data_IF_610234473670
#
_entry.id   IF_610234473670
#
_cell.length_a   1.000
_cell.length_b   1.000
_cell.length_c   1.000
_cell.angle_alpha   90.00
_cell.angle_beta   90.00
_cell.angle_gamma   90.00
#
_symmetry.space_group_name_H-M   'P 1'
#
loop_
_entity.id
_entity.type
_entity.pdbx_description
1 polymer ?
#
# COMPACT_ATOMS: atom_id res chain seq x y z
N UNK A 1 3.69 -9.76 0.61
CA UNK A 1 5.02 -8.38 0.50
C UNK A 1 3.98 -7.33 0.70
N UNK A 2 4.40 -5.81 1.64
CA UNK A 2 4.16 -4.96 1.53
C UNK A 2 5.35 -4.11 1.45
N UNK A 3 5.85 -2.90 1.11
CA UNK A 3 6.88 -1.50 1.51
C UNK A 3 5.99 0.16 2.22
N UNK A 4 6.55 0.79 2.34
CA UNK A 4 6.50 1.70 3.26
C UNK A 4 5.26 2.66 2.44
N UNK A 5 5.15 2.83 1.14
CA UNK A 5 4.21 2.95 -0.33
C UNK A 5 3.23 2.55 -0.03
N UNK A 6 2.90 1.76 0.57
CA UNK A 6 1.29 1.07 0.52
C UNK A 6 1.48 0.12 -0.41
N UNK A 7 2.78 -0.40 -0.87
CA UNK A 7 2.09 -0.89 -2.02
C UNK A 7 2.36 -2.65 -2.13
N UNK A 8 1.45 -3.57 -2.63
CA UNK A 8 1.50 -4.64 -2.48
C UNK A 8 2.14 -5.58 -3.83
N UNK A 9 2.82 -7.17 -3.05
CA UNK A 9 3.13 -7.94 -4.25
C UNK A 9 3.28 -9.33 -3.88
N UNK A 10 3.31 -10.30 -4.88
CA UNK A 10 3.67 -11.55 -4.04
C UNK A 10 5.41 -11.46 -4.62
N UNK A 11 6.07 -12.32 -3.78
CA UNK A 11 7.49 -12.49 -3.74
C UNK A 11 7.42 -14.70 -2.61
N UNK A 12 8.54 -15.25 -3.95
CA UNK A 12 9.19 -16.29 -4.02
C UNK A 12 9.27 -16.93 -2.50
N UNK A 13 8.92 -17.80 -1.79
CA UNK A 13 9.80 -17.53 -0.32
C UNK A 13 11.19 -18.43 -0.56
N UNK A 14 11.82 -18.36 -1.25
CA UNK A 14 13.07 -18.61 -1.16
C UNK A 14 14.12 -17.73 -2.21
N UNK A 15 13.66 -16.67 -1.97
CA UNK A 15 14.07 -15.50 -2.79
C UNK A 15 14.35 -14.75 -1.19
N UNK A 16 15.89 -14.00 -1.34
CA UNK A 16 15.82 -12.85 -0.38
C UNK A 16 14.73 -11.68 -0.48
N UNK A 17 14.46 -11.18 0.52
CA UNK A 17 13.37 -10.29 0.59
C UNK A 17 14.43 -8.27 0.01
N UNK A 18 13.72 -7.64 -0.75
CA UNK A 18 14.53 -6.72 -1.17
C UNK A 18 14.49 -5.46 0.07
N UNK A 19 15.54 -4.72 -0.05
CA UNK A 19 15.73 -3.67 1.27
C UNK A 19 13.91 -2.69 0.83
N UNK A 20 13.46 -2.70 2.16
CA UNK A 20 12.45 -1.79 2.23
C UNK A 20 10.74 -2.76 1.61
N UNK A 21 11.34 -3.73 1.24
CA UNK A 21 10.12 -4.45 1.49
C UNK A 21 9.63 -5.65 2.57
N UNK A 22 8.58 -6.00 3.25
CA UNK A 22 8.33 -6.96 4.22
C UNK A 22 7.42 -7.60 3.78
N UNK A 23 7.47 -8.68 4.49
CA UNK A 23 6.68 -10.47 3.86
C UNK A 23 5.52 -9.96 5.56
N UNK A 24 4.06 -10.07 4.38
CA UNK A 24 3.04 -9.85 5.71
C UNK A 24 2.19 -10.84 5.26
N UNK A 25 2.28 -12.01 4.69
CA UNK A 25 1.15 -13.54 4.30
C UNK A 25 2.04 -14.02 3.74
N UNK A 26 1.88 -15.27 4.45
CA UNK A 26 2.99 -16.54 3.49
C UNK A 26 2.15 -17.87 3.65
N UNK A 27 2.28 -19.42 2.81
CA UNK A 27 1.78 -20.08 2.70
C UNK A 27 0.33 -19.96 2.63
N UNK A 28 -0.66 -20.93 2.66
CA UNK A 28 -2.21 -20.62 2.75
C UNK A 28 -3.06 -18.76 3.17
N UNK A 29 -2.19 -18.44 3.89
CA UNK A 29 -2.78 -16.84 4.14
C UNK A 29 -2.28 -16.20 2.97
N UNK A 30 -1.17 -16.01 2.03
CA UNK A 30 -0.34 -15.85 0.88
C UNK A 30 -1.99 -15.65 -0.16
N UNK A 31 -2.56 -16.60 -0.60
CA UNK A 31 -3.64 -16.82 -0.83
C UNK A 31 -5.01 -15.68 -0.72
N UNK A 32 -5.47 -15.69 0.58
CA UNK A 32 -6.12 -14.86 1.45
C UNK A 32 -5.53 -13.49 1.29
N UNK A 33 -4.82 -13.05 1.72
CA UNK A 33 -4.39 -11.50 1.31
C UNK A 33 -4.75 -11.21 0.15
N UNK A 34 -3.71 -12.18 -0.89
CA UNK A 34 -4.43 -11.67 -2.51
C UNK A 34 -5.33 -11.58 -2.58
N UNK A 35 -6.79 -12.07 -3.04
CA UNK A 35 -7.77 -11.94 -2.62
C UNK A 35 -8.57 -10.74 -1.92
N UNK A 36 -7.96 -10.66 -0.54
CA UNK A 36 -8.52 -8.84 0.22
C UNK A 36 -7.71 -7.89 -0.53
N UNK A 37 -6.74 -7.98 -0.91
CA UNK A 37 -5.63 -6.55 -1.38
C UNK A 37 -6.66 -6.62 -2.64
N UNK A 38 -7.10 -7.47 -4.17
CA UNK A 38 -7.74 -7.22 -4.84
C UNK A 38 -8.83 -6.89 -4.42
N UNK A 39 -10.20 -7.10 -3.69
CA UNK A 39 -10.59 -6.71 -3.36
C UNK A 39 -10.90 -5.30 -2.49
N UNK A 40 -9.29 -4.71 -2.12
CA UNK A 40 -9.69 -4.06 -0.72
C UNK A 40 -8.59 -2.35 -1.33
N UNK A 41 -7.79 -2.65 -2.42
CA UNK A 41 -6.82 -1.62 -2.97
C UNK A 41 -7.62 -1.29 -4.18
N UNK A 42 -8.47 0.15 -3.82
CA UNK A 42 -8.87 0.74 -4.97
C UNK A 42 -8.53 2.01 -5.54
N UNK A 43 -7.21 2.24 -4.99
CA UNK A 43 -6.05 3.28 -5.17
C UNK A 43 -4.29 2.54 -4.99
N UNK A 44 -4.64 3.04 -6.12
CA UNK A 44 -2.74 2.01 -6.47
C UNK A 44 -2.02 3.55 -6.57
N UNK A 45 -2.51 4.26 -6.43
CA UNK A 45 -1.25 5.66 -6.18
C UNK A 45 -0.35 5.56 -5.42
N UNK A 46 0.78 5.98 -5.00
CA UNK A 46 1.87 5.58 -3.95
C UNK A 46 1.52 6.56 -2.84
N UNK A 47 1.44 5.80 -1.80
CA UNK A 47 1.08 6.30 -0.28
C UNK A 47 1.09 7.97 -0.25
N UNK A 48 2.54 8.70 -0.60
CA UNK A 48 3.35 9.78 -0.47
C UNK A 48 2.49 11.11 -1.92
N UNK A 49 1.90 10.50 -2.53
CA UNK A 49 1.36 11.29 -3.24
C UNK A 49 -0.39 11.26 -2.36
N UNK A 50 -0.75 10.15 -1.90
CA UNK A 50 -2.15 10.57 -1.68
C UNK A 50 -2.24 11.44 -0.12
N UNK A 51 -1.42 11.12 0.52
CA UNK A 51 -0.82 12.16 1.37
C UNK A 51 -0.80 13.43 1.20
N UNK A 52 0.36 13.85 0.26
CA UNK A 52 0.03 15.00 -0.42
C UNK A 52 -1.24 15.87 -0.95
N UNK A 53 -2.00 15.27 -1.68
CA UNK A 53 -3.51 15.12 -1.73
C UNK A 53 -4.51 15.78 -1.08
N UNK A 54 -4.24 15.08 0.19
CA UNK A 54 -5.09 14.98 1.45
C UNK A 54 -4.37 16.25 2.29
N UNK A 55 -3.52 16.88 2.01
CA UNK A 55 -2.89 17.62 2.73
C UNK A 55 -3.35 18.70 1.72
N UNK A 56 -3.38 18.40 0.64
CA UNK A 56 -3.59 20.23 -0.04
C UNK A 56 -5.32 20.57 -0.08
N UNK A 57 -5.67 19.40 -0.26
CA UNK A 57 -7.14 19.26 0.36
C UNK A 57 -7.82 20.45 1.43
N UNK A 58 -6.77 20.05 2.77
CA UNK A 58 -7.52 20.73 3.91
C UNK A 58 -6.91 21.83 4.03
N UNK A 59 -5.79 22.60 3.32
CA UNK A 59 -5.51 23.94 3.19
C UNK A 59 -6.30 24.75 2.06
N UNK A 60 -6.73 24.70 1.10
CA UNK A 60 -7.31 25.06 0.23
C UNK A 60 -8.99 24.97 1.34
N UNK A 61 -9.50 24.23 1.83
CA UNK A 61 -10.86 24.93 2.75
C UNK A 61 -10.86 25.55 3.45
N UNK A 62 -9.66 26.04 4.03
CA UNK A 62 -9.42 27.08 5.24
C UNK A 62 -9.22 28.69 5.00
N UNK A 63 -9.57 29.18 3.39
CA UNK A 63 -9.87 30.16 3.09
C UNK A 63 -10.86 30.70 1.91
N UNK A 64 -12.05 30.73 3.27
CA UNK A 64 -13.61 31.05 2.60
C UNK A 64 -13.75 31.90 3.84
N UNK A 65 -13.51 33.01 4.39
CA UNK A 65 -14.25 33.84 5.32
C UNK A 65 -14.20 35.32 4.52
#
# INVERSE_FOLDING_TARGET
MANDQERHGLWPASADVPTGWRMIATGADARRSCIRIEKNWPDIRPKSLRDRQATGRILTSNHSR
#
